data_IF_017116356458
#
_entry.id   IF_017116356458
#
_cell.length_a   1.000
_cell.length_b   1.000
_cell.length_c   1.000
_cell.angle_alpha   90.00
_cell.angle_beta   90.00
_cell.angle_gamma   90.00
#
_symmetry.space_group_name_H-M   'P 1'
#
loop_
_entity.id
_entity.type
_entity.pdbx_description
1 polymer ?
#
# COMPACT_ATOMS: atom_id res chain seq x y z
N UNK A 1 -34.01 1.26 -51.09
CA UNK A 1 -35.11 2.30 -50.87
C UNK A 1 -36.27 2.87 -52.09
N UNK A 2 -35.07 3.96 -52.67
CA UNK A 2 -36.13 4.67 -53.58
C UNK A 2 -36.55 4.04 -54.81
N UNK A 3 -36.32 2.36 -55.22
CA UNK A 3 -36.69 1.84 -56.50
C UNK A 3 -38.43 1.42 -56.04
N UNK A 4 -38.21 0.59 -54.57
CA UNK A 4 -39.32 0.39 -54.35
C UNK A 4 -40.85 1.63 -54.01
N UNK A 5 -40.21 2.34 -53.35
CA UNK A 5 -40.97 3.39 -53.37
C UNK A 5 -41.36 3.81 -54.99
N UNK A 6 -40.55 4.26 -56.09
CA UNK A 6 -40.78 4.43 -57.37
C UNK A 6 -41.99 3.47 -57.95
N UNK A 7 -41.66 1.88 -57.64
CA UNK A 7 -42.47 0.80 -58.24
C UNK A 7 -43.88 1.06 -57.16
N UNK A 8 -43.61 1.37 -55.96
CA UNK A 8 -45.23 1.49 -55.02
C UNK A 8 -46.07 2.48 -55.92
N UNK A 9 -45.34 3.50 -56.54
CA UNK A 9 -46.31 4.96 -56.85
C UNK A 9 -46.60 4.07 -58.47
N UNK A 10 -45.89 3.47 -59.44
CA UNK A 10 -46.20 2.83 -60.75
C UNK A 10 -47.69 1.90 -59.94
N UNK A 11 -47.37 0.92 -58.94
CA UNK A 11 -48.43 -0.04 -59.04
C UNK A 11 -50.24 0.88 -58.67
N UNK A 12 -49.82 2.35 -57.66
CA UNK A 12 -50.68 2.66 -57.01
C UNK A 12 -51.27 4.03 -58.89
N UNK A 13 -50.58 3.68 -59.42
CA UNK A 13 -51.40 4.55 -60.83
C UNK A 13 -51.83 3.92 -61.91
N UNK A 14 -51.07 2.43 -61.87
CA UNK A 14 -51.94 1.36 -62.31
C UNK A 14 -53.03 0.54 -61.55
N UNK A 15 -53.98 1.16 -60.40
CA UNK A 15 -54.59 0.22 -59.70
C UNK A 15 -54.33 -0.80 -59.17
N UNK A 16 -53.50 -1.79 -59.45
CA UNK A 16 -52.84 -2.39 -58.75
C UNK A 16 -52.19 -2.44 -57.06
N UNK A 17 -53.43 -2.48 -56.29
CA UNK A 17 -53.27 -2.24 -54.80
C UNK A 17 -52.82 -3.23 -53.88
N UNK A 18 -53.13 -4.74 -54.67
CA UNK A 18 -52.73 -5.81 -53.37
C UNK A 18 -50.96 -5.89 -54.02
N UNK A 19 -50.11 -5.48 -55.24
CA UNK A 19 -48.79 -5.24 -55.06
C UNK A 19 -48.27 -4.05 -54.21
N UNK A 20 -49.24 -2.97 -54.20
CA UNK A 20 -48.27 -1.67 -53.65
C UNK A 20 -48.95 -2.01 -52.29
N UNK A 21 -49.70 -2.68 -51.71
CA UNK A 21 -49.07 -3.20 -50.24
C UNK A 21 -48.65 -3.94 -50.04
N UNK A 22 -48.21 -5.19 -51.00
CA UNK A 22 -47.39 -5.85 -51.01
C UNK A 22 -45.63 -4.80 -50.50
N UNK A 23 -45.60 -4.45 -51.61
CA UNK A 23 -44.29 -3.41 -51.58
C UNK A 23 -44.44 -2.54 -50.08
N UNK A 24 -45.50 -1.95 -49.88
CA UNK A 24 -45.38 -1.23 -48.48
C UNK A 24 -45.05 -2.02 -47.68
N UNK A 25 -45.83 -3.03 -47.51
CA UNK A 25 -44.77 -4.18 -46.24
C UNK A 25 -43.55 -4.62 -46.32
N UNK A 26 -42.33 -4.85 -47.25
CA UNK A 26 -41.25 -5.11 -47.67
C UNK A 26 -40.74 -3.67 -47.81
N UNK A 27 -41.14 -2.44 -47.63
CA UNK A 27 -40.50 -1.09 -47.52
C UNK A 27 -40.54 -1.05 -45.69
N UNK A 28 -41.70 -1.83 -45.29
CA UNK A 28 -41.45 -1.41 -43.76
C UNK A 28 -40.41 -2.48 -43.20
N UNK A 29 -40.75 -3.51 -43.66
CA UNK A 29 -39.79 -4.78 -42.77
C UNK A 29 -38.28 -4.12 -43.08
N UNK A 30 -37.71 -3.98 -44.33
CA UNK A 30 -36.48 -3.14 -44.43
C UNK A 30 -36.10 -1.99 -43.66
N UNK A 31 -37.35 -1.00 -43.49
CA UNK A 31 -36.92 0.07 -42.47
C UNK A 31 -36.87 -0.42 -40.76
N UNK A 32 -37.90 -1.20 -40.59
CA UNK A 32 -37.51 -1.86 -39.02
C UNK A 32 -35.85 -2.44 -39.02
N UNK A 33 -35.75 -3.57 -40.02
CA UNK A 33 -34.59 -4.03 -39.88
C UNK A 33 -33.37 -3.39 -40.21
N UNK A 34 -33.46 -1.96 -41.38
CA UNK A 34 -32.19 -0.53 -40.59
C UNK A 34 -32.45 -0.03 -39.28
N UNK A 35 -33.19 -0.19 -38.79
CA UNK A 35 -33.26 0.75 -37.22
C UNK A 35 -33.37 -0.45 -36.10
N UNK A 36 -33.43 -1.36 -36.78
CA UNK A 36 -33.18 -2.91 -35.55
C UNK A 36 -31.02 -2.68 -35.60
N UNK A 37 -30.55 -2.51 -36.84
CA UNK A 37 -29.18 -3.23 -37.02
C UNK A 37 -28.46 -1.79 -36.34
N UNK A 38 -28.92 -0.51 -36.40
CA UNK A 38 -28.59 0.68 -36.16
C UNK A 38 -28.78 0.80 -34.75
N UNK A 39 -29.92 0.25 -34.11
CA UNK A 39 -29.97 -0.08 -32.03
C UNK A 39 -28.70 -0.85 -31.93
N UNK A 40 -28.79 -2.26 -32.75
CA UNK A 40 -27.79 -3.58 -32.24
C UNK A 40 -26.01 -2.93 -32.38
N UNK A 41 -26.11 -1.77 -33.32
CA UNK A 41 -24.73 -1.09 -33.78
C UNK A 41 -24.29 -0.27 -32.44
N UNK A 42 -25.36 0.73 -32.51
CA UNK A 42 -24.97 1.35 -30.85
C UNK A 42 -24.93 0.95 -29.48
N UNK A 43 -25.34 0.27 -29.23
CA UNK A 43 -25.93 -0.73 -27.88
C UNK A 43 -23.97 -1.76 -27.73
N UNK A 44 -23.56 -2.19 -29.17
CA UNK A 44 -22.68 -2.87 -29.31
C UNK A 44 -21.34 -1.64 -29.00
N UNK A 45 -20.91 -0.22 -29.74
CA UNK A 45 -20.37 0.82 -29.81
C UNK A 45 -20.03 0.66 -28.38
N UNK A 46 -21.30 1.05 -27.58
CA UNK A 46 -21.67 0.67 -25.60
C UNK A 46 -21.52 0.23 -25.00
N UNK A 47 -20.79 -1.19 -25.67
CA UNK A 47 -20.12 -2.12 -24.92
C UNK A 47 -18.74 -1.61 -25.09
N UNK A 48 -18.50 -1.80 -26.34
CA UNK A 48 -17.18 -1.52 -26.40
C UNK A 48 -16.07 -0.57 -25.55
N UNK A 49 -17.07 0.64 -25.53
CA UNK A 49 -16.14 2.23 -25.04
C UNK A 49 -16.37 1.83 -23.37
N UNK A 50 -17.21 0.82 -23.09
CA UNK A 50 -17.66 0.25 -21.27
C UNK A 50 -16.34 -0.42 -20.86
N UNK A 51 -16.15 -1.28 -22.62
CA UNK A 51 -14.51 -2.50 -21.74
C UNK A 51 -13.72 -1.99 -21.93
N UNK A 52 -13.35 -0.76 -22.95
CA UNK A 52 -12.16 0.10 -22.62
C UNK A 52 -11.70 0.46 -21.66
N UNK A 53 -13.12 1.54 -20.70
CA UNK A 53 -12.73 1.79 -19.61
C UNK A 53 -12.09 1.24 -18.95
N UNK A 54 -13.09 -0.14 -18.68
CA UNK A 54 -12.83 -1.09 -17.61
C UNK A 54 -11.32 -1.92 -18.02
N UNK A 55 -10.65 -1.93 -19.26
CA UNK A 55 -9.68 -2.63 -19.14
C UNK A 55 -8.31 -1.67 -19.49
N UNK A 56 -8.48 -0.06 -19.55
CA UNK A 56 -7.71 0.88 -18.93
C UNK A 56 -7.40 1.14 -17.49
N UNK A 57 -8.71 1.19 -16.82
CA UNK A 57 -8.70 1.00 -15.46
C UNK A 57 -7.42 0.04 -14.56
N UNK A 58 -8.29 -1.22 -15.22
CA UNK A 58 -7.46 -2.27 -14.82
C UNK A 58 -5.61 -2.31 -15.30
N UNK A 59 -5.49 -2.06 -16.34
CA UNK A 59 -4.13 -1.31 -16.50
C UNK A 59 -3.55 -0.47 -15.58
N UNK A 60 -4.02 0.74 -15.42
CA UNK A 60 -3.54 1.91 -14.45
C UNK A 60 -3.61 1.19 -12.90
N UNK A 61 -4.34 0.60 -12.08
CA UNK A 61 -3.94 -0.30 -11.13
C UNK A 61 -3.32 -1.28 -11.19
N UNK A 62 -3.11 -1.80 -12.13
CA UNK A 62 -1.43 -2.81 -12.05
C UNK A 62 -0.40 -2.33 -12.03
N UNK A 63 -0.57 -1.06 -12.79
CA UNK A 63 1.14 -0.23 -13.13
C UNK A 63 1.14 0.72 -11.41
N UNK A 64 0.03 1.19 -10.74
CA UNK A 64 -0.04 1.55 -9.62
C UNK A 64 0.33 0.37 -8.79
N UNK A 65 -0.24 -0.93 -8.89
CA UNK A 65 0.42 -1.56 -7.64
C UNK A 65 2.13 -2.06 -8.03
N UNK A 66 2.46 -1.71 -9.11
CA UNK A 66 4.01 -2.22 -9.75
C UNK A 66 4.69 -1.27 -9.28
N UNK A 67 4.40 0.17 -9.31
CA UNK A 67 5.04 0.91 -8.92
C UNK A 67 5.06 1.29 -7.33
N UNK A 68 4.06 0.89 -6.85
CA UNK A 68 3.80 1.35 -5.17
C UNK A 68 4.71 -0.30 -4.60
N UNK A 69 5.00 -1.32 -4.91
CA UNK A 69 5.91 -2.20 -4.70
C UNK A 69 6.93 -2.19 -4.74
N UNK A 70 7.44 -1.21 -5.78
CA UNK A 70 9.22 -1.42 -6.34
C UNK A 70 9.53 -0.38 -4.52
N UNK A 71 9.03 1.20 -4.73
CA UNK A 71 8.49 1.87 -3.54
C UNK A 71 8.58 1.42 -1.92
N UNK A 72 7.92 0.41 -1.93
CA UNK A 72 8.03 -0.53 -0.33
C UNK A 72 9.45 -1.03 -0.59
N UNK A 73 9.30 -1.88 -1.74
CA UNK A 73 11.02 -2.77 -1.66
C UNK A 73 12.51 -1.43 -1.50
N UNK A 74 12.21 -0.49 -2.35
CA UNK A 74 12.96 0.48 -1.84
C UNK A 74 13.71 0.79 -0.20
N UNK A 75 11.96 1.16 0.43
CA UNK A 75 12.26 1.89 1.90
C UNK A 75 12.78 0.18 2.41
N UNK A 76 11.96 -0.56 2.22
CA UNK A 76 12.55 -1.99 2.94
C UNK A 76 14.24 -2.06 2.72
N UNK A 77 14.33 -1.97 2.09
CA UNK A 77 16.34 -2.09 1.31
C UNK A 77 16.70 -1.22 2.40
N UNK A 78 16.05 0.63 2.23
CA UNK A 78 17.13 1.38 3.08
C UNK A 78 16.74 1.08 4.73
N UNK A 79 15.67 0.55 5.05
CA UNK A 79 15.36 0.43 6.38
C UNK A 79 16.43 -0.88 7.05
N UNK A 80 16.28 -1.81 6.23
CA UNK A 80 17.84 -2.86 6.35
C UNK A 80 18.97 -2.37 6.57
N UNK A 81 19.15 -1.33 5.32
CA UNK A 81 20.69 -0.87 5.37
C UNK A 81 21.02 -0.14 6.87
N UNK A 82 19.81 0.84 7.55
CA UNK A 82 20.47 1.73 8.54
C UNK A 82 20.25 0.18 9.71
N UNK A 83 19.71 -0.37 9.50
CA UNK A 83 19.97 -1.74 10.92
C UNK A 83 20.62 -2.26 11.10
N UNK A 84 21.32 -2.67 9.30
CA UNK A 84 22.81 -3.16 9.36
C UNK A 84 24.18 -2.10 9.96
N UNK A 85 23.92 -1.12 9.51
CA UNK A 85 24.70 0.19 9.66
C UNK A 85 24.89 0.44 11.09
N UNK A 86 23.50 0.16 11.85
CA UNK A 86 23.26 0.44 13.56
C UNK A 86 24.03 -0.80 14.56
N UNK A 87 24.07 -1.90 13.90
CA UNK A 87 24.28 -3.25 14.22
C UNK A 87 26.00 -3.32 14.28
N UNK A 88 26.37 -2.85 12.85
CA UNK A 88 27.90 -3.24 12.35
C UNK A 88 28.64 -1.68 13.76
N UNK A 89 28.02 -0.66 13.94
CA UNK A 89 28.55 0.14 14.98
C UNK A 89 28.91 -0.22 16.13
N UNK A 90 27.26 -1.12 17.20
CA UNK A 90 27.26 -1.28 18.04
C UNK A 90 28.05 -2.60 18.32
N UNK A 91 28.23 -3.66 17.28
CA UNK A 91 29.45 -4.40 17.14
C UNK A 91 30.94 -4.11 17.20
N UNK A 92 31.35 -2.48 16.74
CA UNK A 92 32.29 -2.56 16.75
C UNK A 92 32.91 -1.35 17.87
N UNK A 93 31.86 -0.88 18.68
CA UNK A 93 31.28 -0.12 20.01
C UNK A 93 32.27 -1.04 20.99
N UNK A 94 31.31 -2.88 20.75
CA UNK A 94 31.25 -3.85 21.83
C UNK A 94 33.22 -3.89 21.78
N UNK A 95 33.31 -4.31 20.64
CA UNK A 95 34.58 -4.94 20.08
C UNK A 95 35.89 -4.02 21.00
N UNK A 96 35.70 -2.57 20.55
CA UNK A 96 36.83 -1.42 21.09
C UNK A 96 36.70 -1.68 23.09
N UNK A 97 35.54 -1.76 23.29
CA UNK A 97 35.24 -2.27 24.72
C UNK A 97 35.63 -3.40 25.44
N UNK A 98 36.02 -3.90 25.17
CA UNK A 98 36.74 -5.56 25.28
C UNK A 98 38.14 -5.40 24.95
N UNK A 99 38.32 -4.82 23.94
CA UNK A 99 39.73 -4.65 23.66
C UNK A 99 40.06 -3.79 25.05
N UNK A 100 39.62 -2.45 25.32
CA UNK A 100 39.98 -1.87 26.52
C UNK A 100 40.27 -2.60 27.52
N UNK A 101 38.92 -3.04 27.97
CA UNK A 101 39.04 -4.22 29.54
C UNK A 101 40.21 -5.25 29.13
N UNK A 102 40.17 -5.74 28.55
CA UNK A 102 41.43 -6.76 28.30
C UNK A 102 42.78 -5.77 28.12
N UNK A 103 42.89 -5.06 28.04
CA UNK A 103 43.92 -3.93 28.14
C UNK A 103 44.84 -3.75 29.46
N UNK A 104 42.93 -3.47 29.95
CA UNK A 104 43.50 -2.86 31.29
C UNK A 104 44.58 -3.82 32.82
N UNK A 105 45.27 -4.46 32.37
CA UNK A 105 46.24 -4.51 33.22
C UNK A 105 45.71 -4.96 34.70
N UNK A 106 46.06 -6.01 35.14
CA UNK A 106 45.31 -6.31 36.85
C UNK A 106 46.47 -6.06 37.87
N UNK A 107 48.22 -5.73 37.63
CA UNK A 107 49.42 -5.27 37.85
C UNK A 107 49.42 -3.79 38.33
N UNK A 108 48.35 -2.69 38.25
CA UNK A 108 48.60 -1.60 38.82
C UNK A 108 47.98 -1.15 39.97
N UNK A 109 47.92 -2.26 40.55
CA UNK A 109 46.63 -2.04 42.02
C UNK A 109 47.81 -0.80 43.08
N UNK A 110 47.35 0.35 43.49
CA UNK A 110 47.86 0.72 44.34
C UNK A 110 47.59 -0.02 45.94
N UNK A 111 48.79 -0.54 45.81
CA UNK A 111 49.08 -0.64 47.92
C UNK A 111 48.57 -0.28 48.67
N UNK A 112 48.03 -0.67 49.46
CA UNK A 112 47.51 0.00 50.63
C UNK A 112 48.66 0.45 51.46
N UNK A 113 48.58 1.81 52.27
CA UNK A 113 48.99 2.43 53.31
C UNK A 113 49.68 1.01 54.06
N UNK A 114 48.68 0.15 54.60
CA UNK A 114 49.01 -0.52 55.74
C UNK A 114 49.92 -1.99 55.02
N UNK A 115 49.71 -2.00 53.93
CA UNK A 115 50.80 -3.29 53.08
C UNK A 115 52.32 -2.64 52.85
N UNK A 116 52.09 -1.02 52.74
CA UNK A 116 53.41 -0.68 51.99
C UNK A 116 54.40 -0.68 53.71
N UNK A 117 53.62 -0.29 54.80
CA UNK A 117 54.25 -0.53 55.67
C UNK A 117 54.66 -1.73 56.49
N UNK A 118 53.88 -2.71 56.35
CA UNK A 118 54.10 -4.28 56.56
C UNK A 118 55.38 -4.60 56.01
N UNK A 119 55.92 -4.08 54.69
CA UNK A 119 56.86 -4.54 53.41
C UNK A 119 57.97 -3.78 54.12
N UNK A 120 57.52 -2.68 54.53
CA UNK A 120 58.85 -1.58 54.60
C UNK A 120 59.47 -2.05 56.15
N UNK A 121 58.45 -2.76 57.05
CA UNK A 121 58.69 -3.24 58.25
C UNK A 121 59.74 -4.72 58.34
N UNK A 122 58.88 -5.41 57.17
CA UNK A 122 59.79 -6.72 57.14
C UNK A 122 61.39 -6.55 56.42
N UNK A 123 61.28 -5.44 55.20
CA UNK A 123 62.72 -5.13 54.94
C UNK A 123 63.40 -4.74 55.90
N UNK A 124 63.16 -3.78 57.28
CA UNK A 124 64.20 -3.12 58.11
C UNK A 124 64.43 -4.84 59.00
N UNK A 125 63.63 -5.55 59.55
CA UNK A 125 63.67 -6.74 59.84
C UNK A 125 64.76 -8.11 59.06
N UNK A 126 64.61 -7.92 58.04
CA UNK A 126 65.58 -8.89 57.36
C UNK A 126 66.87 -7.93 57.48
N UNK A 127 67.03 -6.74 57.07
CA UNK A 127 68.33 -5.82 57.04
C UNK A 127 69.21 -6.19 58.41
N UNK A 128 68.13 -6.32 59.89
CA UNK A 128 68.91 -6.65 60.94
C UNK A 128 68.81 -7.86 61.31
N UNK A 129 68.55 -9.25 60.32
CA UNK A 129 69.11 -10.53 60.37
C UNK A 129 67.71 -10.98 61.33
N UNK A 130 66.83 -10.74 61.44
CA UNK A 130 66.17 -10.72 62.73
C UNK A 130 65.03 -12.06 61.02
N UNK A 131 65.47 -12.87 61.02
CA UNK A 131 64.74 -13.61 59.78
C UNK A 131 63.36 -14.22 60.03
N UNK A 132 63.12 -14.46 61.65
CA UNK A 132 61.89 -15.30 62.18
C UNK A 132 60.83 -14.30 61.97
N UNK A 133 61.06 -12.75 62.92
CA UNK A 133 60.47 -11.87 63.14
C UNK A 133 59.35 -10.99 61.65
N UNK A 134 61.11 -11.65 60.05
CA UNK A 134 60.64 -11.13 59.26
C UNK A 134 59.47 -11.71 58.27
N UNK A 135 60.01 -13.31 58.90
CA UNK A 135 58.95 -14.03 57.76
C UNK A 135 57.47 -14.21 58.40
N UNK A 136 57.05 -13.63 59.80
CA UNK A 136 55.73 -13.43 59.91
C UNK A 136 55.32 -12.46 59.60
N UNK A 137 56.16 -10.96 59.43
CA UNK A 137 55.65 -9.77 58.85
C UNK A 137 55.18 -10.14 57.56
N UNK A 138 56.25 -11.03 56.81
CA UNK A 138 56.02 -11.88 55.46
C UNK A 138 54.86 -11.86 55.25
N UNK A 139 54.50 -12.83 55.82
CA UNK A 139 52.73 -13.85 56.16
C UNK A 139 51.72 -12.89 56.24
N UNK A 140 51.82 -11.65 57.14
CA UNK A 140 51.16 -10.42 57.52
C UNK A 140 50.94 -9.74 56.23
N UNK A 141 51.78 -9.25 55.41
CA UNK A 141 51.87 -8.77 54.32
C UNK A 141 51.33 -9.24 53.25
N UNK A 142 51.58 -10.37 52.66
CA UNK A 142 50.80 -11.68 52.04
C UNK A 142 49.61 -11.25 52.14
N UNK A 143 48.85 -11.72 53.48
CA UNK A 143 47.56 -11.83 53.51
C UNK A 143 47.01 -10.22 53.15
N UNK A 144 47.50 -9.38 53.70
CA UNK A 144 46.67 -7.86 53.15
C UNK A 144 47.04 -7.86 51.75
N UNK A 145 48.24 -8.18 51.20
CA UNK A 145 48.32 -7.98 49.33
C UNK A 145 47.25 -8.87 48.78
N UNK A 146 46.75 -9.92 49.28
CA UNK A 146 45.84 -10.98 48.26
C UNK A 146 44.32 -10.39 48.89
N UNK A 147 43.98 -9.64 50.02
CA UNK A 147 42.68 -9.01 50.43
C UNK A 147 42.33 -7.74 49.81
N UNK A 148 43.82 -6.91 49.38
CA UNK A 148 43.45 -5.67 48.36
C UNK A 148 43.91 -5.96 46.92
N UNK A 149 44.21 -7.39 46.33
CA UNK A 149 44.18 -7.51 45.27
C UNK A 149 42.21 -8.36 44.86
N UNK A 150 42.18 -8.36 45.51
CA UNK A 150 40.47 -9.04 45.50
C UNK A 150 39.70 -7.86 45.81
N UNK A 151 39.74 -6.45 46.55
CA UNK A 151 38.95 -5.64 46.36
C UNK A 151 39.27 -5.07 45.21
N UNK A 152 39.97 -4.64 44.75
CA UNK A 152 40.57 -4.06 43.66
C UNK A 152 40.25 -4.76 42.37
N UNK A 153 40.41 -6.11 42.27
CA UNK A 153 39.57 -6.74 41.53
C UNK A 153 38.15 -6.89 41.09
N UNK A 154 37.43 -6.57 42.49
CA UNK A 154 36.19 -6.41 42.66
C UNK A 154 35.44 -5.23 42.39
N UNK A 155 35.90 -3.78 42.52
CA UNK A 155 36.20 -2.72 42.17
C UNK A 155 36.30 -1.75 41.28
N UNK A 156 37.03 -3.06 40.17
CA UNK A 156 37.04 -3.02 38.69
C UNK A 156 35.91 -3.57 38.04
N UNK A 157 35.80 -4.68 38.46
CA UNK A 157 34.44 -5.55 37.45
C UNK A 157 33.36 -4.84 38.08
N UNK A 158 33.06 -4.27 38.96
CA UNK A 158 31.73 -3.18 39.18
C UNK A 158 31.77 -2.36 38.42
N UNK A 159 32.94 -1.77 38.44
CA UNK A 159 33.20 -0.34 37.23
C UNK A 159 33.17 -0.71 35.82
N UNK A 160 33.34 -1.97 35.42
CA UNK A 160 33.03 -2.29 34.24
C UNK A 160 31.83 -3.03 33.76
N UNK A 161 31.25 -3.69 34.97
CA UNK A 161 29.56 -3.79 34.70
C UNK A 161 28.63 -2.82 34.78
N UNK A 162 28.96 -1.45 35.39
CA UNK A 162 28.08 -0.36 35.57
C UNK A 162 28.03 0.37 34.30
N UNK A 163 29.75 0.75 33.49
CA UNK A 163 29.86 0.62 31.99
C UNK A 163 29.16 -0.13 31.12
N UNK A 164 29.10 -1.42 30.93
CA UNK A 164 28.53 -2.52 30.25
C UNK A 164 26.94 -2.37 30.35
N UNK A 165 26.30 -2.12 30.71
CA UNK A 165 24.99 -1.78 31.84
C UNK A 165 24.33 -0.40 30.76
N UNK A 166 25.39 0.70 30.67
CA UNK A 166 24.66 1.98 30.45
C UNK A 166 25.16 1.92 28.93
N UNK A 167 26.17 1.01 27.86
CA UNK A 167 26.25 0.52 26.57
C UNK A 167 25.57 0.10 26.30
N UNK A 168 24.96 -0.75 26.82
CA UNK A 168 23.52 -1.81 26.56
C UNK A 168 22.51 -1.03 26.56
N UNK A 169 21.53 -0.39 27.99
CA UNK A 169 20.94 0.68 27.53
C UNK A 169 20.88 1.66 26.48
N UNK A 170 21.88 2.63 26.15
CA UNK A 170 22.18 3.25 24.78
C UNK A 170 22.19 2.44 23.95
N UNK A 171 22.33 1.32 23.36
CA UNK A 171 22.17 0.16 22.28
C UNK A 171 20.48 -0.06 22.06
N UNK A 172 20.15 -0.05 23.19
CA UNK A 172 18.43 -0.40 23.17
C UNK A 172 17.75 0.49 23.26
N UNK A 173 18.29 2.00 23.39
CA UNK A 173 17.77 2.87 23.02
C UNK A 173 17.45 3.32 21.94
N UNK A 174 18.93 3.31 21.21
CA UNK A 174 19.22 3.49 19.51
C UNK A 174 17.93 2.35 18.88
N UNK A 175 17.87 0.85 19.19
CA UNK A 175 17.23 0.31 17.96
C UNK A 175 15.78 0.80 18.38
N UNK A 176 14.95 1.35 19.24
CA UNK A 176 14.02 1.30 19.82
C UNK A 176 13.29 2.65 18.96
N UNK A 177 13.97 3.69 18.95
CA UNK A 177 13.97 5.01 18.17
C UNK A 177 13.94 4.35 16.70
N UNK A 178 15.26 3.75 16.25
CA UNK A 178 15.34 3.34 14.79
C UNK A 178 13.82 2.68 14.28
N UNK A 179 13.22 1.57 15.52
CA UNK A 179 12.31 0.91 14.77
C UNK A 179 10.37 1.48 15.41
N UNK A 180 10.92 2.49 16.30
CA UNK A 180 9.47 3.66 16.08
C UNK A 180 9.81 4.60 15.05
N UNK A 181 11.03 4.99 14.58
CA UNK A 181 10.73 5.94 12.83
C UNK A 181 10.42 4.69 11.88
N UNK A 182 10.42 3.62 12.04
CA UNK A 182 10.19 2.14 10.71
C UNK A 182 9.06 2.52 10.64
N UNK A 183 8.59 1.86 11.83
CA UNK A 183 6.94 1.54 11.92
C UNK A 183 6.27 2.80 11.26
N UNK A 184 6.72 4.08 11.82
CA UNK A 184 5.74 5.82 11.78
C UNK A 184 6.09 5.70 10.38
N UNK A 185 7.02 5.52 9.30
CA UNK A 185 7.79 5.64 8.12
C UNK A 185 6.66 5.03 7.08
N UNK A 186 6.31 3.38 7.61
CA UNK A 186 5.45 2.26 6.89
C UNK A 186 4.04 2.81 6.95
N UNK A 187 3.46 3.08 7.98
CA UNK A 187 2.66 3.90 8.16
C UNK A 187 1.91 4.71 7.07
N UNK A 188 2.67 6.03 7.40
CA UNK A 188 2.60 7.17 6.65
C UNK A 188 2.42 6.60 5.17
N UNK A 189 3.59 5.59 4.61
CA UNK A 189 3.33 5.09 3.11
C UNK A 189 2.08 4.88 3.01
N UNK A 190 1.76 3.65 3.60
CA UNK A 190 0.49 2.96 3.60
C UNK A 190 -0.76 3.69 3.80
N UNK A 191 -0.85 4.99 4.24
CA UNK A 191 -2.18 6.01 3.93
C UNK A 191 -1.60 7.05 2.75
N UNK A 192 -0.63 7.19 2.26
CA UNK A 192 0.06 7.65 1.04
C UNK A 192 -0.85 6.70 -0.09
N UNK A 193 -0.50 5.40 -0.03
CA UNK A 193 -0.75 4.72 -0.98
C UNK A 193 -2.53 4.45 -0.99
N UNK A 194 -2.91 4.04 0.40
CA UNK A 194 -4.65 4.47 0.17
C UNK A 194 -5.69 5.71 -0.35
N UNK A 195 -4.53 6.60 0.19
CA UNK A 195 -4.77 8.13 -1.00
C UNK A 195 -4.81 8.10 -1.97
N UNK A 196 -3.82 7.46 -2.75
CA UNK A 196 -3.93 7.84 -4.17
C UNK A 196 -4.66 6.57 -4.99
N UNK A 197 -5.03 5.58 -4.35
CA UNK A 197 -5.61 3.76 -4.71
C UNK A 197 -7.31 5.10 -4.35
N UNK A 198 -7.47 5.34 -3.44
CA UNK A 198 -8.95 5.82 -3.57
C UNK A 198 -8.77 7.44 -4.49
N UNK A 199 -8.33 8.08 -5.02
CA UNK A 199 -8.14 9.05 -6.06
C UNK A 199 -8.15 8.31 -7.59
N UNK A 200 -7.49 7.37 -7.73
CA UNK A 200 -7.48 6.73 -8.71
C UNK A 200 -9.15 6.03 -9.16
N UNK A 201 -9.73 5.46 -7.91
CA UNK A 201 -10.84 5.11 -8.14
C UNK A 201 -11.76 6.09 -8.20
N UNK A 202 -11.63 7.15 -7.85
CA UNK A 202 -12.71 7.95 -8.03
C UNK A 202 -12.50 8.79 -9.20
N UNK A 203 -11.17 8.51 -10.10
CA UNK A 203 -10.86 8.76 -11.46
C UNK A 203 -12.11 7.96 -12.55
N UNK A 204 -11.89 6.86 -12.05
CA UNK A 204 -12.31 5.70 -12.84
C UNK A 204 -14.16 5.77 -12.56
N UNK A 205 -14.37 5.98 -11.28
CA UNK A 205 -15.68 6.36 -11.26
C UNK A 205 -16.54 7.70 -12.04
N UNK A 206 -15.46 8.91 -11.83
CA UNK A 206 -16.17 9.61 -13.04
C UNK A 206 -16.29 9.09 -14.24
N UNK A 207 -15.43 8.88 -14.81
CA UNK A 207 -15.39 8.53 -16.06
C UNK A 207 -16.45 7.54 -16.76
N UNK A 208 -16.51 6.68 -15.65
CA UNK A 208 -17.47 5.51 -15.98
C UNK A 208 -18.97 6.46 -16.11
N UNK A 209 -19.39 7.82 -14.92
CA UNK A 209 -20.77 8.22 -14.49
C UNK A 209 -20.69 9.13 -16.04
N UNK A 210 -19.85 9.50 -16.75
CA UNK A 210 -19.79 10.75 -17.66
C UNK A 210 -19.67 9.97 -18.84
N UNK A 211 -19.22 8.84 -19.04
CA UNK A 211 -19.68 7.68 -20.22
C UNK A 211 -21.33 7.45 -20.20
N UNK A 212 -21.71 6.61 -18.71
CA UNK A 212 -23.11 6.84 -18.56
C UNK A 212 -24.11 7.74 -19.32
N UNK A 213 -23.52 9.31 -18.95
CA UNK A 213 -24.59 10.78 -19.49
C UNK A 213 -24.37 10.34 -20.46
N UNK A 214 -23.21 10.25 -21.12
CA UNK A 214 -23.05 10.85 -22.56
C UNK A 214 -24.16 9.43 -23.47
N UNK A 215 -23.82 8.07 -23.27
CA UNK A 215 -24.79 6.84 -23.45
C UNK A 215 -26.04 7.20 -23.33
N UNK A 216 -26.47 7.56 -22.05
CA UNK A 216 -28.22 7.71 -21.99
C UNK A 216 -28.53 8.91 -22.96
N UNK A 217 -27.55 10.24 -23.20
CA UNK A 217 -28.00 11.08 -23.92
C UNK A 217 -28.67 10.39 -25.85
N UNK A 218 -27.61 10.03 -26.36
CA UNK A 218 -27.32 8.87 -27.31
C UNK A 218 -28.84 8.21 -27.30
N UNK A 219 -29.27 7.65 -25.98
CA UNK A 219 -30.31 6.31 -26.26
C UNK A 219 -31.77 7.18 -26.31
N UNK A 220 -31.69 8.68 -25.37
CA UNK A 220 -32.88 9.16 -25.41
C UNK A 220 -32.79 9.84 -27.15
N UNK A 221 -31.88 10.55 -27.95
CA UNK A 221 -31.75 10.65 -28.87
C UNK A 221 -32.63 9.79 -30.08
N UNK A 222 -31.54 8.51 -29.51
CA UNK A 222 -32.33 7.42 -31.13
C UNK A 222 -33.80 7.28 -30.48
N UNK A 223 -33.97 7.43 -29.44
CA UNK A 223 -35.48 6.87 -28.74
C UNK A 223 -36.23 7.40 -28.88
N UNK A 224 -36.03 9.21 -29.16
CA UNK A 224 -36.89 10.06 -29.86
C UNK A 224 -37.19 9.93 -31.05
N UNK A 225 -35.99 9.39 -32.16
CA UNK A 225 -35.85 9.21 -33.62
C UNK A 225 -36.76 8.20 -34.09
N UNK A 226 -36.77 6.52 -33.08
CA UNK A 226 -37.57 5.94 -33.59
C UNK A 226 -39.36 5.79 -32.72
N UNK A 227 -39.55 6.94 -32.24
CA UNK A 227 -40.52 7.12 -31.71
C UNK A 227 -41.56 8.19 -32.42
N UNK A 228 -40.88 9.13 -33.57
CA UNK A 228 -41.11 9.56 -34.17
C UNK A 228 -41.67 9.06 -35.69
N UNK A 229 -40.53 7.88 -36.16
CA UNK A 229 -40.69 6.92 -36.77
C UNK A 229 -41.98 6.33 -36.41
N UNK A 230 -42.34 5.26 -35.24
CA UNK A 230 -43.46 5.01 -34.48
C UNK A 230 -44.63 5.53 -35.52
N UNK A 231 -44.86 6.92 -34.71
CA UNK A 231 -45.91 7.55 -35.20
C UNK A 231 -46.59 8.01 -36.17
N UNK A 232 -45.75 8.35 -37.29
CA UNK A 232 -45.66 8.86 -38.05
C UNK A 232 -46.84 6.98 -38.96
N UNK A 233 -46.71 6.47 -38.48
CA UNK A 233 -47.26 5.17 -39.31
C UNK A 233 -48.64 4.83 -38.39
N UNK A 234 -49.68 5.48 -38.69
CA UNK A 234 -51.30 5.10 -37.95
C UNK A 234 -51.72 3.85 -38.32
N UNK A 235 -50.64 2.60 -38.31
CA UNK A 235 -51.07 1.38 -38.07
C UNK A 235 -50.05 0.35 -37.91
N UNK A 236 -49.07 0.68 -37.20
CA UNK A 236 -47.86 -0.51 -37.02
C UNK A 236 -47.18 -0.35 -35.88
N UNK A 237 -48.18 -0.50 -34.80
CA UNK A 237 -47.86 -0.19 -33.40
C UNK A 237 -46.95 -1.30 -32.35
N UNK A 238 -46.37 -2.65 -33.41
CA UNK A 238 -45.63 -3.70 -32.67
C UNK A 238 -44.43 -3.69 -33.27
N UNK A 239 -43.58 -3.12 -33.82
CA UNK A 239 -42.39 -3.17 -34.33
C UNK A 239 -41.38 -2.31 -33.32
N UNK A 240 -41.40 -1.12 -33.79
CA UNK A 240 -40.59 0.26 -33.81
C UNK A 240 -40.93 0.17 -32.24
N UNK A 241 -42.19 0.24 -31.72
CA UNK A 241 -42.72 0.25 -30.28
C UNK A 241 -42.14 -0.55 -29.37
N UNK A 242 -41.79 -1.61 -29.76
CA UNK A 242 -40.91 -2.38 -28.55
C UNK A 242 -39.62 -1.91 -29.00
N UNK A 243 -38.66 -1.37 -29.81
CA UNK A 243 -37.41 -0.65 -30.05
C UNK A 243 -37.94 0.38 -29.33
N UNK A 244 -38.46 1.21 -29.50
CA UNK A 244 -38.56 2.19 -28.20
C UNK A 244 -38.92 2.27 -26.78
N UNK A 245 -40.03 1.27 -26.43
CA UNK A 245 -39.89 0.51 -25.41
C UNK A 245 -38.53 0.10 -24.30
N UNK A 246 -37.69 -0.84 -25.41
CA UNK A 246 -36.36 -1.30 -25.11
C UNK A 246 -35.44 -0.17 -24.86
N UNK A 247 -35.70 0.95 -25.84
CA UNK A 247 -35.14 2.59 -25.46
C UNK A 247 -34.93 3.03 -24.19
N UNK A 248 -36.33 3.16 -24.01
CA UNK A 248 -36.84 3.62 -22.26
C UNK A 248 -36.54 2.66 -21.05
N UNK A 249 -36.40 1.03 -21.60
CA UNK A 249 -35.93 0.23 -20.33
C UNK A 249 -34.71 0.22 -19.78
N UNK A 250 -33.71 0.96 -20.37
CA UNK A 250 -32.49 0.86 -20.73
C UNK A 250 -31.34 -0.05 -21.22
N UNK A 251 -32.27 -0.92 -21.58
CA UNK A 251 -31.61 -2.02 -22.03
C UNK A 251 -32.13 -2.56 -23.58
N UNK A 252 -31.58 -2.39 -25.08
CA UNK A 252 -31.86 -2.61 -26.08
C UNK A 252 -31.20 -4.08 -25.79
N UNK A 253 -32.25 -4.88 -25.87
CA UNK A 253 -31.79 -6.30 -25.25
C UNK A 253 -31.35 -6.51 -24.24
N UNK A 254 -32.14 -7.70 -23.70
CA UNK A 254 -31.88 -8.31 -22.21
C UNK A 254 -30.92 -7.14 -21.19
N UNK A 255 -32.16 -8.04 -20.10
CA UNK A 255 -31.90 -7.04 -18.78
C UNK A 255 -30.80 -7.64 -17.70
N UNK A 256 -30.33 -7.03 -17.17
CA UNK A 256 -30.00 -6.72 -16.01
C UNK A 256 -28.06 -7.12 -15.63
N UNK A 257 -28.01 -5.64 -14.52
CA UNK A 257 -26.89 -5.73 -13.32
C UNK A 257 -26.44 -4.51 -13.06
N UNK A 258 -27.66 -3.86 -12.14
CA UNK A 258 -27.06 -2.86 -11.71
C UNK A 258 -27.63 -2.52 -10.37
N UNK A 259 -27.21 -3.74 -9.75
CA UNK A 259 -27.50 -3.57 -8.14
C UNK A 259 -25.88 -3.92 -7.56
N UNK A 260 -24.75 -4.16 -8.00
CA UNK A 260 -23.78 -5.06 -7.67
C UNK A 260 -22.71 -3.84 -6.83
N UNK A 261 -22.79 -2.36 -7.35
CA UNK A 261 -21.61 -1.65 -7.54
C UNK A 261 -21.59 -0.44 -6.90
N UNK A 262 -22.86 -0.11 -6.30
CA UNK A 262 -23.24 0.63 -5.60
C UNK A 262 -22.84 0.28 -3.74
N UNK A 263 -22.76 -1.26 -3.52
CA UNK A 263 -22.26 -1.80 -2.34
C UNK A 263 -20.86 -1.92 -2.13
N UNK A 264 -20.47 -1.34 -3.50
CA UNK A 264 -18.57 -1.75 -3.27
C UNK A 264 -18.07 -0.52 -2.50
N UNK A 265 -18.56 0.84 -2.93
CA UNK A 265 -18.52 2.07 -2.31
C UNK A 265 -18.45 2.49 -1.30
N UNK A 266 -19.92 1.75 -0.60
CA UNK A 266 -20.17 2.30 1.24
C UNK A 266 -19.27 1.19 1.82
N UNK A 267 -18.97 0.48 1.58
CA UNK A 267 -17.76 -0.77 2.26
C UNK A 267 -15.90 0.27 2.54
N UNK A 268 -15.87 1.14 1.09
CA UNK A 268 -14.86 2.19 1.84
C UNK A 268 -14.72 3.11 1.94
N UNK A 269 -15.89 3.65 2.82
CA UNK A 269 -15.79 4.61 3.73
C UNK A 269 -14.64 4.69 4.96
N UNK A 270 -13.87 5.92 5.20
CA UNK A 270 -12.85 5.70 6.26
C UNK A 270 -13.55 6.49 7.36
N UNK A 271 -13.35 5.89 8.49
CA UNK A 271 -14.37 6.36 9.85
C UNK A 271 -13.46 7.89 9.92
N UNK A 272 -14.65 8.86 10.05
CA UNK A 272 -14.52 10.14 10.79
C UNK A 272 -13.61 10.21 11.79
N UNK A 273 -12.26 10.89 11.55
CA UNK A 273 -11.60 11.10 12.30
C UNK A 273 -11.89 12.16 13.85
N UNK A 274 -13.18 11.54 14.42
CA UNK A 274 -13.89 12.30 15.55
C UNK A 274 -12.51 13.30 16.41
N UNK A 275 -12.09 14.62 16.03
CA UNK A 275 -11.82 15.57 16.96
C UNK A 275 -12.35 15.50 18.22
N UNK A 276 -12.05 14.56 18.92
CA UNK A 276 -12.18 14.85 20.75
C UNK A 276 -11.64 16.32 21.04
N UNK A 277 -12.67 17.37 21.02
CA UNK A 277 -11.95 18.45 21.79
C UNK A 277 -11.82 18.66 23.02
N UNK A 278 -11.18 19.23 24.00
CA UNK A 278 -10.88 19.45 25.10
C UNK A 278 -11.82 18.46 25.99
#
# INVERSE_FOLDING_TARGET
MCILRTYRQACERRAQYVEADLVQRVLRYMRLDEETRHVCGLTELQRQERDAIETLHREEVQEFHHAWNMRIDELEEEQLRLETALIERQNAELQSFYEEVNSLNPHAAKCSRGLLYARAVEHILASQREYVRAHKKKKEADTIEARDAERFVQAKVELLERREAMMRQKHEQERHVLEVKAKRRRAEMEAARKRELYILLRRYLNAQRELELHQNIVRSKTGTILLKHASNTKGNTSGTAVLVESAESGAFGIRARKQHLDNLVDSCTLPKIGTKQK
#
